data_IF_333935593782
#
_entry.id   IF_333935593782
#
_cell.length_a   1.000
_cell.length_b   1.000
_cell.length_c   1.000
_cell.angle_alpha   90.00
_cell.angle_beta   90.00
_cell.angle_gamma   90.00
#
_symmetry.space_group_name_H-M   'P 1'
#
loop_
_entity.id
_entity.type
_entity.pdbx_description
1 polymer ?
#
# COMPACT_ATOMS: atom_id res chain seq x y z
N UNK A 1 15.11 -8.22 37.74
CA UNK A 1 15.07 -6.52 36.93
C UNK A 1 15.06 -6.98 35.81
N UNK A 2 13.99 -7.04 34.76
CA UNK A 2 13.48 -7.50 33.99
C UNK A 2 13.39 -5.83 33.15
N UNK A 3 14.26 -4.59 32.98
CA UNK A 3 14.43 -3.92 32.02
C UNK A 3 14.88 -3.79 30.77
N UNK A 4 14.33 -3.98 29.41
CA UNK A 4 15.56 -4.15 28.45
C UNK A 4 16.45 -3.00 28.04
N UNK A 5 16.92 -2.36 28.93
CA UNK A 5 17.66 -1.26 29.09
C UNK A 5 18.92 -1.37 29.24
N UNK A 6 20.28 -1.49 28.65
CA UNK A 6 21.77 -1.60 28.91
C UNK A 6 22.32 -0.93 29.71
N UNK A 7 22.66 -0.81 31.20
CA UNK A 7 22.48 -0.23 32.01
C UNK A 7 23.91 0.15 31.98
N UNK A 8 24.99 -0.34 31.20
CA UNK A 8 26.36 0.25 31.53
C UNK A 8 26.19 1.57 29.84
N UNK A 9 25.61 1.17 28.93
CA UNK A 9 24.70 2.12 27.87
C UNK A 9 24.00 3.57 28.47
N UNK A 10 23.24 3.29 29.15
CA UNK A 10 22.31 4.48 29.76
C UNK A 10 22.91 4.90 30.57
N UNK A 11 23.71 4.36 31.65
CA UNK A 11 24.71 5.46 32.71
C UNK A 11 25.77 6.01 31.88
N UNK A 12 26.50 5.68 30.86
CA UNK A 12 27.51 6.55 30.11
C UNK A 12 27.22 7.65 29.63
N UNK A 13 25.96 7.31 28.85
CA UNK A 13 25.06 8.03 27.96
C UNK A 13 24.23 9.12 27.98
N UNK A 14 23.44 8.95 28.86
CA UNK A 14 22.42 9.50 29.69
C UNK A 14 22.42 9.88 30.72
N UNK A 15 22.97 9.25 31.74
CA UNK A 15 22.77 9.59 33.29
C UNK A 15 23.62 10.76 33.41
N UNK A 16 24.50 10.59 33.66
CA UNK A 16 25.50 12.11 33.03
C UNK A 16 25.06 12.98 32.92
N UNK A 17 24.49 13.24 31.32
CA UNK A 17 24.40 14.32 30.57
C UNK A 17 23.15 15.43 31.17
N UNK A 18 21.92 14.11 31.85
CA UNK A 18 20.44 14.29 32.71
C UNK A 18 20.89 15.02 34.05
N UNK A 19 21.84 14.59 34.39
CA UNK A 19 22.21 15.20 35.64
C UNK A 19 23.00 16.40 35.57
N UNK A 20 23.74 16.53 34.63
CA UNK A 20 24.42 17.46 34.20
C UNK A 20 23.68 18.65 33.74
N UNK A 21 22.52 18.33 33.01
CA UNK A 21 21.13 19.51 32.75
C UNK A 21 20.83 20.15 33.65
N UNK A 22 20.39 19.02 34.37
CA UNK A 22 19.36 18.88 35.99
C UNK A 22 20.24 19.78 36.68
N UNK A 23 21.84 20.15 36.68
CA UNK A 23 22.56 21.07 37.28
C UNK A 23 22.79 22.35 36.72
N UNK A 24 22.95 22.32 35.49
CA UNK A 24 22.78 23.75 34.88
C UNK A 24 21.31 24.45 34.88
N UNK A 25 20.37 23.45 34.47
CA UNK A 25 18.86 24.33 34.77
C UNK A 25 18.77 24.82 36.48
N UNK A 26 19.20 24.22 37.21
CA UNK A 26 18.99 24.19 38.74
C UNK A 26 20.26 25.74 38.98
N UNK A 27 21.24 26.05 38.05
CA UNK A 27 22.17 27.17 38.56
C UNK A 27 21.83 28.47 37.81
N UNK A 28 21.32 28.00 36.37
CA UNK A 28 20.63 29.13 35.18
C UNK A 28 19.26 29.54 34.84
N UNK A 29 18.19 28.91 35.52
CA UNK A 29 16.93 28.73 35.13
C UNK A 29 16.77 28.18 34.12
N UNK A 30 17.59 27.84 33.28
CA UNK A 30 17.03 27.46 31.80
C UNK A 30 16.08 26.25 31.71
N UNK A 31 15.40 26.24 30.71
CA UNK A 31 13.95 25.12 30.17
C UNK A 31 14.23 24.40 29.70
N UNK A 32 13.52 22.98 30.37
CA UNK A 32 13.70 21.48 29.70
C UNK A 32 13.31 21.24 28.34
N UNK A 33 12.47 22.18 27.73
CA UNK A 33 12.37 21.81 26.94
C UNK A 33 12.97 22.12 25.31
N UNK A 34 14.02 22.32 25.74
CA UNK A 34 14.98 22.71 24.41
C UNK A 34 16.02 22.24 24.78
N UNK A 35 16.61 21.31 25.80
CA UNK A 35 17.50 20.34 25.59
C UNK A 35 17.62 19.70 24.94
N UNK A 36 19.04 19.11 24.19
CA UNK A 36 18.98 18.59 23.15
C UNK A 36 19.97 17.21 23.96
N UNK A 37 20.56 17.39 25.26
CA UNK A 37 20.32 15.94 25.84
C UNK A 37 18.94 15.05 26.61
N UNK A 38 17.80 16.09 26.63
CA UNK A 38 17.04 15.53 27.25
C UNK A 38 15.96 14.83 26.06
N UNK A 39 16.03 15.32 24.39
CA UNK A 39 15.67 15.03 23.53
C UNK A 39 15.93 14.00 22.76
N UNK A 40 17.61 13.75 23.41
CA UNK A 40 18.07 12.22 22.51
C UNK A 40 17.94 11.20 23.54
N UNK A 41 17.67 11.45 24.45
CA UNK A 41 17.30 10.31 25.83
C UNK A 41 15.77 10.28 25.39
N UNK A 42 14.89 10.92 25.42
CA UNK A 42 13.40 10.66 24.71
C UNK A 42 13.43 9.81 23.45
N UNK A 43 14.15 9.83 22.64
CA UNK A 43 14.63 9.23 21.68
C UNK A 43 14.88 7.15 21.95
N UNK A 44 15.67 7.74 22.69
CA UNK A 44 16.63 6.64 23.28
C UNK A 44 15.59 5.78 23.86
N UNK A 45 14.36 6.27 24.69
CA UNK A 45 13.92 5.16 25.24
C UNK A 45 12.58 5.13 24.14
N UNK A 46 12.26 5.72 23.26
CA UNK A 46 11.69 5.32 22.15
C UNK A 46 11.84 4.01 21.87
N UNK A 47 13.02 4.27 21.23
CA UNK A 47 13.90 3.07 20.46
C UNK A 47 13.74 1.53 21.28
N UNK A 48 14.12 1.66 22.91
CA UNK A 48 13.86 0.72 23.55
C UNK A 48 12.23 0.35 24.10
N UNK A 49 11.05 1.09 23.50
CA UNK A 49 9.90 0.56 23.51
C UNK A 49 9.55 0.50 25.17
N UNK A 50 9.85 1.69 25.91
CA UNK A 50 9.47 2.13 27.82
C UNK A 50 8.38 2.45 27.66
N UNK A 51 7.34 2.36 27.82
CA UNK A 51 6.13 2.50 28.66
C UNK A 51 6.11 3.57 29.13
N UNK A 52 5.22 4.77 29.83
CA UNK A 52 5.25 6.00 30.20
C UNK A 52 5.14 5.47 31.63
N UNK A 53 4.24 4.39 32.46
CA UNK A 53 4.56 3.84 33.68
C UNK A 53 5.94 3.51 33.66
N UNK A 54 6.90 2.52 32.92
CA UNK A 54 8.14 2.29 33.49
C UNK A 54 9.01 3.53 33.41
N UNK A 55 8.72 4.24 32.86
CA UNK A 55 9.62 6.03 32.75
C UNK A 55 9.32 6.41 34.05
N UNK A 56 7.98 6.45 34.69
CA UNK A 56 7.80 6.93 36.29
C UNK A 56 8.07 6.24 36.77
N UNK A 57 8.15 5.34 36.98
CA UNK A 57 9.19 4.30 37.89
C UNK A 57 10.47 4.37 37.98
N UNK A 58 11.10 4.65 36.68
CA UNK A 58 12.83 4.57 36.94
C UNK A 58 12.86 6.35 37.28
N UNK A 59 12.22 6.98 36.95
CA UNK A 59 12.62 8.60 37.67
C UNK A 59 12.27 8.79 39.24
N UNK A 60 11.53 7.92 39.74
CA UNK A 60 10.93 7.71 41.17
C UNK A 60 12.15 7.48 41.38
N UNK A 61 12.45 5.92 41.45
CA UNK A 61 13.99 5.47 42.13
C UNK A 61 15.13 6.24 41.86
N UNK A 62 15.21 7.07 40.64
CA UNK A 62 16.18 8.18 40.60
C UNK A 62 16.54 9.23 41.41
N UNK A 63 14.89 9.55 41.99
CA UNK A 63 14.35 10.62 42.80
C UNK A 63 14.97 9.99 44.61
N UNK A 64 14.43 9.01 44.45
CA UNK A 64 14.99 8.39 46.09
C UNK A 64 16.29 8.13 46.38
N UNK A 65 17.47 7.83 45.19
CA UNK A 65 18.97 7.92 45.08
C UNK A 65 19.56 8.93 45.52
N UNK A 66 18.56 10.15 44.63
CA UNK A 66 19.35 12.03 45.13
C UNK A 66 18.96 12.23 46.72
N UNK A 67 18.17 11.53 46.83
CA UNK A 67 17.45 12.40 48.36
C UNK A 67 18.65 11.51 49.56
N UNK A 68 18.57 10.30 49.06
CA UNK A 68 19.49 9.30 50.21
C UNK A 68 21.19 9.87 49.88
N UNK A 69 21.30 9.66 48.94
CA UNK A 69 22.64 10.31 48.49
C UNK A 69 22.89 12.01 49.34
N UNK A 70 21.99 12.50 48.71
CA UNK A 70 22.05 13.81 49.96
C UNK A 70 22.14 13.79 51.53
N UNK A 71 21.25 12.76 52.16
CA UNK A 71 21.94 12.09 53.06
C UNK A 71 23.02 11.51 54.14
N UNK A 72 23.57 10.78 53.03
CA UNK A 72 24.99 10.45 53.23
C UNK A 72 25.67 11.85 52.93
N UNK A 73 25.82 12.62 52.12
CA UNK A 73 26.68 13.91 52.14
C UNK A 73 26.14 15.00 53.56
N UNK A 74 25.42 14.20 54.59
CA UNK A 74 25.30 14.84 55.81
C UNK A 74 24.72 16.39 55.02
N UNK A 75 24.12 16.66 54.24
CA UNK A 75 23.20 17.61 53.81
C UNK A 75 22.00 17.78 54.49
N UNK A 76 22.35 18.80 55.73
CA UNK A 76 21.64 19.14 56.94
C UNK A 76 20.53 20.46 56.46
N UNK A 77 20.32 21.12 55.40
CA UNK A 77 19.90 21.82 54.85
C UNK A 77 18.63 21.47 54.57
N UNK A 78 17.84 21.72 55.37
CA UNK A 78 16.05 20.82 54.68
C UNK A 78 15.08 21.42 53.48
N UNK A 79 15.62 23.36 53.75
CA UNK A 79 15.52 23.84 52.75
C UNK A 79 16.54 23.76 50.97
N UNK A 80 17.71 23.43 51.13
CA UNK A 80 18.41 22.84 50.14
C UNK A 80 17.98 21.12 49.37
N UNK A 81 17.48 20.38 50.29
CA UNK A 81 16.60 19.37 49.78
C UNK A 81 15.52 19.02 49.24
N UNK A 82 14.86 20.65 49.73
CA UNK A 82 13.04 20.57 49.20
C UNK A 82 13.40 21.28 47.79
N UNK A 83 14.65 21.87 47.43
CA UNK A 83 14.99 22.73 46.49
C UNK A 83 15.26 21.52 45.10
N UNK A 84 16.41 20.75 45.80
CA UNK A 84 16.66 19.75 44.74
C UNK A 84 15.03 18.78 44.75
N UNK A 85 14.54 18.58 45.41
CA UNK A 85 13.22 17.15 44.80
C UNK A 85 12.65 18.30 43.98
N UNK A 86 12.40 19.83 44.39
CA UNK A 86 11.14 20.61 43.51
C UNK A 86 11.92 20.51 42.17
N UNK A 87 12.95 20.80 41.61
CA UNK A 87 13.85 20.91 40.42
C UNK A 87 13.31 19.72 40.02
N UNK A 88 13.47 18.25 40.50
CA UNK A 88 13.11 17.37 40.36
C UNK A 88 12.40 17.03 39.54
N UNK A 89 11.33 17.06 40.38
CA UNK A 89 10.16 17.07 39.92
C UNK A 89 9.74 18.06 38.96
N UNK A 90 9.94 18.90 38.90
CA UNK A 90 9.96 20.02 38.03
C UNK A 90 10.24 19.47 36.30
N UNK A 91 11.70 19.22 36.35
CA UNK A 91 12.07 18.92 35.12
C UNK A 91 11.58 17.14 34.64
N UNK A 92 11.52 15.90 35.83
CA UNK A 92 10.90 15.08 35.22
C UNK A 92 9.33 15.28 34.60
N UNK A 93 8.37 16.14 35.18
CA UNK A 93 7.15 16.11 34.69
C UNK A 93 7.10 16.99 33.64
N UNK A 94 7.83 17.49 33.10
CA UNK A 94 8.01 17.84 30.96
C UNK A 94 8.79 16.92 30.28
N UNK A 95 9.79 16.09 31.39
CA UNK A 95 10.36 14.82 30.42
C UNK A 95 9.00 13.67 30.22
N UNK A 96 8.10 13.54 31.10
CA UNK A 96 7.21 12.92 31.06
C UNK A 96 6.12 13.29 30.24
N UNK A 97 5.79 14.50 30.33
CA UNK A 97 4.32 15.37 29.18
C UNK A 97 5.46 15.50 27.83
N UNK A 98 6.35 15.37 27.60
CA UNK A 98 7.22 15.46 26.37
C UNK A 98 7.24 14.09 25.98
N UNK A 99 7.30 13.33 26.50
CA UNK A 99 7.39 11.71 25.96
C UNK A 99 6.16 11.09 25.68
N UNK A 100 5.22 11.26 26.35
CA UNK A 100 3.25 11.01 26.71
C UNK A 100 2.89 11.66 25.36
N UNK A 101 2.84 12.69 24.93
CA UNK A 101 3.09 13.73 23.70
C UNK A 101 3.33 13.13 22.75
N UNK A 102 4.52 12.77 22.73
CA UNK A 102 5.46 12.14 21.62
C UNK A 102 4.54 10.81 21.03
N UNK A 103 4.54 10.09 22.36
CA UNK A 103 3.69 8.47 21.84
C UNK A 103 2.46 8.88 21.41
N UNK A 104 1.60 9.48 21.65
CA UNK A 104 0.28 10.23 21.15
C UNK A 104 0.74 10.61 20.29
N UNK A 105 1.10 11.68 19.22
CA UNK A 105 1.26 11.80 18.18
C UNK A 105 1.35 10.60 16.97
N UNK A 106 2.76 9.84 17.48
CA UNK A 106 2.69 8.39 16.87
C UNK A 106 1.79 7.52 16.60
N UNK A 107 1.34 7.07 17.60
CA UNK A 107 -0.11 6.71 18.10
C UNK A 107 -0.96 7.47 16.83
N UNK A 108 -1.56 8.55 16.49
CA UNK A 108 -2.68 9.55 16.11
C UNK A 108 -1.74 9.38 14.73
N UNK A 109 -0.63 9.25 14.58
CA UNK A 109 -0.10 8.88 12.61
C UNK A 109 -0.09 8.03 12.24
N UNK A 110 0.02 6.89 13.04
CA UNK A 110 -0.40 5.11 12.94
C UNK A 110 -1.59 5.02 12.39
N UNK A 111 -2.31 5.00 13.22
CA UNK A 111 -3.83 5.32 13.29
C UNK A 111 -4.39 5.96 11.87
N UNK A 112 -4.38 6.73 11.92
CA UNK A 112 -4.43 8.18 10.22
C UNK A 112 -3.66 7.30 9.32
N UNK A 113 -2.46 6.30 8.92
CA UNK A 113 -2.20 6.00 7.83
C UNK A 113 -2.76 4.44 7.51
N UNK A 114 -3.32 4.04 8.89
CA UNK A 114 -4.05 2.92 8.45
C UNK A 114 -5.76 3.08 8.39
N UNK A 115 -5.95 4.26 8.93
CA UNK A 115 -7.36 4.68 7.58
C UNK A 115 -7.17 4.98 6.85
N UNK A 116 -6.05 5.62 5.95
CA UNK A 116 -5.80 5.95 4.62
C UNK A 116 -5.76 4.33 3.95
N UNK A 117 -4.84 3.28 4.18
CA UNK A 117 -5.25 2.43 4.03
C UNK A 117 -6.11 1.60 3.48
N UNK A 118 -6.90 1.45 4.86
CA UNK A 118 -8.55 1.03 4.44
C UNK A 118 -8.86 1.80 4.08
N UNK A 119 -8.96 2.70 3.81
CA UNK A 119 -9.86 3.86 2.74
C UNK A 119 -9.79 3.60 1.56
N UNK A 120 -8.36 3.58 1.07
CA UNK A 120 -8.04 3.87 -0.39
C UNK A 120 -7.51 2.53 -1.34
N UNK A 121 -6.99 1.46 -0.36
CA UNK A 121 -6.50 0.14 -0.63
C UNK A 121 -7.35 -0.95 -0.99
N UNK A 122 -7.40 -1.84 -1.27
CA UNK A 122 -8.23 -3.23 -1.98
C UNK A 122 -7.16 -3.94 -1.30
N UNK A 123 -8.06 -4.59 0.00
CA UNK A 123 -7.01 -5.03 0.82
C UNK A 123 -7.87 -6.59 1.05
N UNK A 124 -7.66 -7.54 1.28
CA UNK A 124 -8.08 -8.67 1.96
C UNK A 124 -7.63 -9.60 2.89
N UNK A 125 -7.33 -10.18 3.85
CA UNK A 125 -6.76 -11.29 4.27
C UNK A 125 -7.60 -13.08 4.45
N UNK A 126 -6.77 -13.82 4.36
CA UNK A 126 -7.49 -14.60 4.52
C UNK A 126 -6.64 -16.08 5.38
N UNK A 127 -7.56 -16.92 6.18
CA UNK A 127 -6.61 -17.56 6.77
C UNK A 127 -5.70 -18.64 5.40
N UNK A 128 -5.38 -19.79 6.15
CA UNK A 128 -4.55 -20.97 5.39
C UNK A 128 -5.38 -21.81 3.85
N UNK A 129 -7.02 -21.41 4.74
CA UNK A 129 -7.60 -22.61 3.75
C UNK A 129 -8.70 -21.35 2.68
N UNK A 130 -8.10 -20.70 2.90
CA UNK A 130 -8.71 -18.73 1.95
C UNK A 130 -9.97 -18.38 2.33
N UNK A 131 -10.59 -18.52 3.84
CA UNK A 131 -11.70 -17.95 4.11
C UNK A 131 -10.78 -16.55 5.23
N UNK A 132 -11.85 -15.69 4.58
CA UNK A 132 -11.70 -14.33 4.70
C UNK A 132 -11.68 -13.86 5.96
N UNK A 133 -10.61 -13.23 6.34
CA UNK A 133 -10.96 -12.63 8.16
C UNK A 133 -10.84 -11.25 8.17
N UNK A 134 -10.01 -10.87 6.76
CA UNK A 134 -10.60 -9.34 7.15
C UNK A 134 -10.41 -8.69 5.93
N UNK A 135 -11.07 -7.72 5.37
CA UNK A 135 -11.47 -7.17 4.10
C UNK A 135 -11.37 -5.50 4.54
N UNK A 136 -10.77 -4.46 3.65
CA UNK A 136 -10.97 -3.28 3.99
C UNK A 136 -11.93 -2.13 3.34
N UNK A 137 -12.38 -1.77 3.62
CA UNK A 137 -13.52 -0.38 3.14
C UNK A 137 -13.32 -0.27 2.10
N UNK A 138 -12.13 0.22 1.22
CA UNK A 138 -11.93 -0.16 -0.49
C UNK A 138 -12.68 -1.22 -0.89
N UNK A 139 -12.25 -2.40 -0.60
CA UNK A 139 -13.04 -3.88 -0.81
C UNK A 139 -14.14 -4.00 -0.74
N UNK A 140 -15.26 -3.63 0.20
CA UNK A 140 -16.04 -3.57 0.26
C UNK A 140 -17.04 -2.57 -1.02
N UNK A 141 -16.37 -1.73 -0.99
CA UNK A 141 -17.04 -0.19 -1.81
C UNK A 141 -16.55 -1.27 -3.11
N UNK A 142 -15.93 -1.64 -3.59
CA UNK A 142 -15.44 -2.03 -5.07
C UNK A 142 -16.37 -3.19 -5.41
N UNK A 143 -16.91 -3.90 -4.34
CA UNK A 143 -16.98 -5.48 -4.72
C UNK A 143 -18.78 -5.42 -4.65
N UNK A 144 -19.24 -3.97 -3.59
CA UNK A 144 -20.69 -3.75 -3.19
C UNK A 144 -20.89 -4.39 -1.65
N UNK A 145 -20.24 -5.59 -1.60
CA UNK A 145 -20.11 -6.06 -0.23
C UNK A 145 -20.36 -5.54 0.96
N UNK A 146 -20.83 -5.81 2.17
CA UNK A 146 -20.70 -4.99 3.01
C UNK A 146 -19.70 -6.41 4.08
N UNK A 147 -18.55 -6.01 4.89
CA UNK A 147 -17.38 -6.69 5.58
C UNK A 147 -18.49 -7.86 6.40
N UNK A 148 -19.23 -7.83 6.73
CA UNK A 148 -20.07 -9.10 7.30
C UNK A 148 -20.55 -10.42 6.46
N UNK A 149 -20.82 -9.67 5.38
CA UNK A 149 -20.88 -10.37 4.34
C UNK A 149 -19.90 -11.36 3.39
N UNK A 150 -18.87 -11.02 3.71
CA UNK A 150 -17.45 -11.45 3.00
C UNK A 150 -16.83 -12.50 4.00
N UNK A 151 -17.02 -11.81 5.58
CA UNK A 151 -16.01 -12.71 6.26
C UNK A 151 -16.57 -13.97 6.45
N UNK A 152 -15.82 -14.77 7.18
CA UNK A 152 -16.19 -16.35 7.18
C UNK A 152 -16.46 -17.09 5.93
N UNK A 153 -16.25 -16.64 4.44
CA UNK A 153 -16.86 -17.15 3.42
C UNK A 153 -15.56 -16.84 2.61
N UNK A 154 -15.45 -17.62 1.61
CA UNK A 154 -14.03 -17.86 0.30
C UNK A 154 -14.74 -16.52 -0.95
N UNK A 155 -13.21 -16.32 -0.85
CA UNK A 155 -13.83 -15.29 -2.46
C UNK A 155 -13.98 -15.85 -3.48
N UNK A 156 -15.02 -17.32 -3.69
CA UNK A 156 -15.83 -17.63 -4.42
C UNK A 156 -16.67 -16.86 -4.63
N UNK A 157 -16.97 -16.01 -3.84
CA UNK A 157 -18.39 -15.49 -3.85
C UNK A 157 -18.75 -13.94 -4.54
N UNK A 158 -17.23 -13.30 -4.96
CA UNK A 158 -17.20 -12.60 -5.90
C UNK A 158 -16.33 -13.42 -7.24
N UNK A 159 -16.34 -14.58 -7.79
CA UNK A 159 -15.75 -15.30 -8.42
C UNK A 159 -16.74 -14.72 -9.90
N UNK A 160 -16.15 -14.44 -11.03
CA UNK A 160 -17.23 -14.83 -12.15
C UNK A 160 -16.23 -16.02 -12.99
N UNK A 161 -17.85 -16.32 -13.36
CA UNK A 161 -17.74 -17.79 -14.10
C UNK A 161 -16.80 -18.11 -15.43
N UNK A 162 -16.71 -16.80 -16.00
CA UNK A 162 -16.05 -16.76 -17.31
C UNK A 162 -14.56 -16.86 -17.24
N UNK A 163 -14.05 -16.77 -15.57
CA UNK A 163 -12.24 -16.40 -15.28
C UNK A 163 -12.08 -17.98 -15.61
N UNK A 164 -11.05 -18.13 -16.24
CA UNK A 164 -10.35 -19.30 -16.57
C UNK A 164 -9.97 -20.24 -14.82
N UNK A 165 -10.45 -21.59 -14.83
CA UNK A 165 -9.52 -22.16 -13.73
C UNK A 165 -8.27 -22.22 -13.79
N UNK A 166 -7.20 -22.72 -14.58
CA UNK A 166 -6.26 -22.22 -14.69
C UNK A 166 -4.92 -21.44 -13.99
N UNK A 167 -6.27 -20.06 -13.95
CA UNK A 167 -5.45 -18.73 -13.01
C UNK A 167 -5.61 -18.92 -11.55
N UNK A 168 -6.96 -19.92 -11.25
CA UNK A 168 -6.66 -20.14 -10.04
C UNK A 168 -5.98 -21.18 -8.91
N UNK A 169 -5.84 -22.20 -10.09
CA UNK A 169 -4.81 -23.13 -9.94
C UNK A 169 -3.41 -22.71 -9.27
N UNK A 170 -3.30 -22.25 -10.71
CA UNK A 170 -1.77 -21.53 -10.77
C UNK A 170 -1.56 -20.42 -9.12
N UNK A 171 -2.62 -19.43 -9.15
CA UNK A 171 -2.33 -19.01 -8.20
C UNK A 171 -2.33 -19.32 -6.66
N UNK A 172 -3.11 -20.81 -6.69
CA UNK A 172 -2.74 -21.71 -5.32
C UNK A 172 -1.61 -22.58 -4.97
N UNK A 173 -1.24 -22.94 -6.01
CA UNK A 173 0.13 -23.55 -6.17
C UNK A 173 1.14 -22.34 -5.70
N UNK A 174 0.88 -21.28 -6.29
CA UNK A 174 2.45 -20.64 -5.87
C UNK A 174 1.53 -20.02 -4.70
N UNK A 175 1.06 -19.76 -4.39
CA UNK A 175 0.88 -18.82 -2.79
C UNK A 175 1.13 -20.39 -1.85
N UNK A 176 0.69 -21.37 -1.71
CA UNK A 176 1.14 -22.75 -0.83
C UNK A 176 2.41 -23.00 -0.99
N UNK A 177 3.31 -22.51 -1.81
CA UNK A 177 5.01 -22.77 -1.77
C UNK A 177 5.14 -22.20 -1.18
N UNK A 178 4.39 -20.84 -0.88
CA UNK A 178 5.32 -19.85 -0.06
C UNK A 178 5.89 -18.15 -0.73
N UNK A 179 5.42 -18.42 -1.99
CA UNK A 179 5.41 -17.41 -3.01
C UNK A 179 4.61 -16.45 -3.29
N UNK A 180 5.02 -15.21 -3.47
CA UNK A 180 4.32 -14.15 -3.98
C UNK A 180 3.30 -14.83 -5.37
N UNK A 181 1.70 -14.41 -5.40
CA UNK A 181 1.61 -14.34 -6.42
C UNK A 181 1.08 -12.96 -7.15
N UNK A 182 1.22 -13.15 -8.41
CA UNK A 182 0.02 -11.65 -9.03
C UNK A 182 -0.34 -11.78 -10.21
N UNK A 183 -1.66 -11.58 -10.44
CA UNK A 183 -2.29 -11.62 -11.70
C UNK A 183 -3.61 -10.93 -11.71
N UNK A 184 -4.44 -10.86 -12.82
CA UNK A 184 -5.56 -10.32 -13.25
C UNK A 184 -6.53 -10.82 -13.12
N UNK A 185 -7.54 -10.54 -11.92
CA UNK A 185 -8.85 -11.55 -11.66
C UNK A 185 -10.27 -10.53 -12.45
N UNK A 186 -10.78 -11.13 -12.91
CA UNK A 186 -12.03 -10.77 -13.29
C UNK A 186 -13.00 -10.91 -11.76
N UNK A 187 -13.87 -10.39 -11.40
CA UNK A 187 -14.70 -10.88 -10.43
C UNK A 187 -16.39 -9.76 -10.67
N UNK A 188 -16.96 -10.19 -9.70
CA UNK A 188 -18.64 -9.73 -10.27
C UNK A 188 -18.71 -9.62 -8.68
N UNK A 189 -19.31 -8.02 -9.07
CA UNK A 189 -19.85 -7.58 -7.81
C UNK A 189 -21.38 -7.79 -7.10
N UNK A 190 -21.82 -7.43 -6.27
CA UNK A 190 -23.21 -7.95 -5.70
C UNK A 190 -23.90 -7.78 -6.60
N UNK A 191 -23.95 -6.45 -7.38
CA UNK A 191 -25.21 -6.05 -8.48
C UNK A 191 -24.90 -7.02 -9.74
N UNK A 192 -24.13 -7.94 -9.95
CA UNK A 192 -23.89 -8.68 -11.14
C UNK A 192 -22.46 -7.74 -11.82
N UNK A 193 -22.61 -6.37 -11.81
CA UNK A 193 -21.43 -5.80 -12.71
C UNK A 193 -19.74 -6.57 -12.34
N UNK A 194 -19.25 -6.63 -14.07
CA UNK A 194 -18.15 -7.20 -14.09
C UNK A 194 -16.85 -6.08 -13.40
N UNK A 195 -15.93 -6.47 -12.58
CA UNK A 195 -14.56 -5.91 -12.66
C UNK A 195 -13.84 -6.41 -13.06
N UNK A 196 -12.51 -5.84 -13.05
CA UNK A 196 -11.01 -6.28 -12.97
C UNK A 196 -10.33 -6.07 -12.15
N UNK A 197 -9.41 -6.48 -11.39
CA UNK A 197 -8.30 -6.17 -10.15
C UNK A 197 -7.34 -6.62 -10.47
N UNK A 198 -6.01 -6.26 -10.45
CA UNK A 198 -5.22 -6.31 -10.90
C UNK A 198 -4.34 -6.66 -9.13
N UNK A 199 -4.23 -8.28 -9.16
CA UNK A 199 -4.12 -8.98 -7.23
C UNK A 199 -2.49 -9.13 -7.33
N UNK A 200 -2.31 -8.85 -6.29
CA UNK A 200 -0.60 -9.43 -5.54
C UNK A 200 -1.62 -9.94 -3.87
N UNK A 201 -0.72 -11.39 -3.93
CA UNK A 201 -1.12 -11.89 -2.83
C UNK A 201 -0.04 -12.50 -2.29
N UNK A 202 0.31 -12.20 -0.98
CA UNK A 202 1.80 -12.45 0.29
C UNK A 202 0.87 -13.36 0.85
N UNK A 203 1.61 -14.46 1.02
CA UNK A 203 2.08 -15.57 2.16
C UNK A 203 2.35 -14.53 3.01
N UNK A 204 1.53 -15.27 4.46
CA UNK A 204 2.08 -14.39 5.97
C UNK A 204 2.59 -15.73 6.57
N UNK A 205 4.00 -15.69 7.46
CA UNK A 205 4.61 -16.61 8.11
C UNK A 205 4.70 -16.43 9.77
N UNK A 206 4.45 -17.30 10.35
CA UNK A 206 4.80 -17.17 11.86
C UNK A 206 6.45 -17.16 11.78
N UNK A 207 6.99 -17.29 13.32
CA UNK A 207 8.36 -17.24 13.59
C UNK A 207 9.38 -18.57 13.09
N UNK A 208 8.37 -19.32 13.07
CA UNK A 208 8.54 -20.99 12.57
C UNK A 208 9.14 -21.10 11.06
N UNK A 209 8.40 -20.14 10.31
CA UNK A 209 8.25 -19.84 8.74
C UNK A 209 7.16 -20.68 8.43
N UNK A 210 6.04 -21.33 9.04
CA UNK A 210 4.71 -21.64 8.89
C UNK A 210 4.05 -20.58 7.68
N UNK A 211 3.34 -21.13 6.92
CA UNK A 211 2.47 -20.35 7.05
C UNK A 211 1.17 -20.03 7.64
N UNK A 212 0.50 -18.91 8.11
CA UNK A 212 -0.39 -18.86 8.31
C UNK A 212 -1.64 -17.80 8.60
N UNK A 213 -1.76 -16.87 6.79
CA UNK A 213 -2.47 -16.33 6.13
C UNK A 213 -2.16 -15.69 5.29
N UNK A 214 -2.94 -15.02 3.99
CA UNK A 214 -2.37 -14.61 3.05
C UNK A 214 -3.08 -13.94 2.86
N UNK A 215 -2.47 -12.11 2.33
CA UNK A 215 -2.51 -10.88 1.94
C UNK A 215 -2.91 -10.95 1.04
N UNK A 216 -3.72 -10.32 0.59
CA UNK A 216 -4.20 -9.91 -0.89
C UNK A 216 -4.47 -8.24 -1.07
N UNK A 217 -3.54 -7.41 -2.12
CA UNK A 217 -3.65 -6.03 -2.28
C UNK A 217 -4.23 -6.21 -3.95
N UNK A 218 -5.00 -5.26 -3.93
CA UNK A 218 -5.98 -5.31 -5.62
C UNK A 218 -6.16 -3.90 -5.83
N UNK A 219 -5.80 -3.63 -7.46
CA UNK A 219 -6.22 -2.45 -7.72
C UNK A 219 -7.16 -2.55 -9.10
N UNK A 220 -7.66 -1.83 -8.76
CA UNK A 220 -8.97 -1.89 -9.66
C UNK A 220 -8.53 -1.04 -11.42
N UNK A 221 -8.58 -2.17 -12.29
CA UNK A 221 -7.95 -2.09 -13.83
C UNK A 221 -9.15 -1.73 -14.41
N UNK A 222 -10.10 -1.62 -14.12
CA UNK A 222 -11.55 -1.72 -14.88
C UNK A 222 -11.18 -1.04 -15.53
N UNK A 223 -11.21 0.57 -15.41
CA UNK A 223 -11.02 1.96 -16.55
C UNK A 223 -9.69 1.55 -17.59
N UNK A 224 -8.99 1.03 -17.13
CA UNK A 224 -7.86 1.29 -18.02
C UNK A 224 -8.00 -0.06 -18.88
N UNK A 225 -8.64 -1.01 -18.67
CA UNK A 225 -8.78 -2.48 -19.63
C UNK A 225 -10.16 -1.69 -20.72
N UNK A 226 -11.10 -1.02 -19.85
CA UNK A 226 -12.02 -0.23 -21.08
C UNK A 226 -11.29 0.81 -22.02
N UNK A 227 -10.91 1.56 -21.25
CA UNK A 227 -9.84 2.18 -22.23
C UNK A 227 -8.72 1.64 -23.51
N UNK A 228 -8.57 0.72 -23.41
CA UNK A 228 -7.49 -0.13 -24.06
C UNK A 228 -8.35 -1.01 -24.90
N UNK A 229 -10.03 -1.48 -24.72
CA UNK A 229 -10.35 -1.98 -25.47
C UNK A 229 -11.10 -1.37 -26.47
N UNK A 230 -11.22 0.24 -25.98
CA UNK A 230 -11.60 1.32 -26.90
C UNK A 230 -11.17 1.53 -28.05
N UNK A 231 -9.90 1.90 -27.63
CA UNK A 231 -8.58 2.11 -28.63
C UNK A 231 -8.43 1.07 -29.75
N UNK A 232 -8.22 -0.27 -29.25
CA UNK A 232 -8.16 -1.11 -30.09
C UNK A 232 -9.64 -1.39 -31.22
N UNK A 233 -10.40 -0.49 -30.76
CA UNK A 233 -12.14 -0.92 -31.61
C UNK A 233 -11.66 0.20 -32.37
N UNK A 234 -10.98 1.48 -32.15
CA UNK A 234 -10.92 2.66 -32.96
C UNK A 234 -9.62 2.09 -34.12
N UNK A 235 -8.63 1.34 -33.79
CA UNK A 235 -7.70 0.87 -34.76
C UNK A 235 -8.13 0.40 -35.68
N UNK A 236 -9.08 -1.20 -35.30
CA UNK A 236 -10.05 -1.79 -36.21
C UNK A 236 -10.43 -1.44 -37.38
N UNK A 237 -11.37 -0.17 -36.61
CA UNK A 237 -12.26 0.95 -37.62
C UNK A 237 -11.82 1.64 -38.54
N UNK A 238 -10.55 1.94 -38.43
CA UNK A 238 -9.27 2.40 -38.94
C UNK A 238 -8.92 2.07 -40.03
N UNK A 239 -8.49 0.52 -39.79
CA UNK A 239 -7.77 -0.53 -40.44
C UNK A 239 -8.90 -0.98 -41.59
N UNK A 240 -10.28 -0.98 -41.29
CA UNK A 240 -11.64 -1.26 -42.29
C UNK A 240 -11.71 0.00 -42.82
N UNK A 241 -11.66 1.06 -42.48
CA UNK A 241 -11.99 2.42 -43.68
C UNK A 241 -10.92 2.33 -44.46
N UNK A 242 -9.89 2.47 -44.10
CA UNK A 242 -8.10 2.24 -45.03
C UNK A 242 -8.45 0.98 -46.20
N UNK A 243 -9.01 0.03 -45.57
CA UNK A 243 -8.82 -1.25 -46.77
C UNK A 243 -10.15 -0.97 -47.89
N UNK A 244 -11.16 -0.04 -46.87
CA UNK A 244 -12.50 0.09 -48.21
C UNK A 244 -11.98 1.15 -49.31
N UNK A 245 -11.66 2.21 -48.95
CA UNK A 245 -11.21 3.45 -49.43
C UNK A 245 -10.33 2.86 -50.80
N UNK A 246 -8.78 1.74 -50.06
CA UNK A 246 -7.91 1.03 -51.14
C UNK A 246 -9.15 0.31 -51.88
N UNK A 247 -10.15 -0.60 -51.08
CA UNK A 247 -11.11 -1.34 -52.18
C UNK A 247 -11.93 -0.73 -53.38
N UNK A 248 -12.21 1.16 -52.84
CA UNK A 248 -12.44 1.84 -53.87
C UNK A 248 -11.90 1.95 -55.18
N UNK A 249 -10.38 2.72 -54.54
CA UNK A 249 -9.56 2.92 -55.25
C UNK A 249 -9.49 2.05 -56.77
N UNK A 250 -9.12 0.62 -56.40
CA UNK A 250 -8.82 -0.08 -57.19
C UNK A 250 -9.96 -0.65 -58.18
N UNK A 251 -11.27 -0.66 -57.81
CA UNK A 251 -12.21 -0.86 -58.43
C UNK A 251 -12.46 0.28 -59.19
N UNK A 252 -12.15 1.65 -59.23
CA UNK A 252 -12.22 2.74 -60.02
C UNK A 252 -11.54 2.65 -61.21
N UNK A 253 -10.00 1.96 -60.66
CA UNK A 253 -8.62 1.91 -61.47
C UNK A 253 -8.73 0.72 -62.43
N UNK A 254 -10.13 -0.42 -62.34
CA UNK A 254 -10.09 -1.22 -62.73
C UNK A 254 -11.02 -1.08 -63.90
N UNK A 255 -12.17 0.21 -63.41
CA UNK A 255 -13.09 -0.27 -64.12
C UNK A 255 -12.93 0.42 -65.51
N UNK A 256 -11.93 1.36 -65.74
CA UNK A 256 -11.05 1.97 -67.13
C UNK A 256 -10.69 1.01 -68.12
N UNK A 257 -9.90 0.50 -67.53
CA UNK A 257 -9.54 -0.75 -68.40
C UNK A 257 -10.25 -2.27 -69.18
N UNK A 258 -11.25 -2.35 -67.84
CA UNK A 258 -12.30 -3.08 -68.17
C UNK A 258 -13.46 -2.81 -69.22
N UNK A 259 -13.52 -1.30 -69.22
CA UNK A 259 -14.24 -0.29 -70.27
C UNK A 259 -13.80 -0.54 -71.60
N UNK A 260 -12.28 -0.45 -71.43
CA UNK A 260 -11.97 -0.47 -72.54
C UNK A 260 -11.91 -1.62 -73.85
N UNK A 261 -11.51 -3.09 -72.72
CA UNK A 261 -11.71 -4.20 -72.96
C UNK A 261 -13.05 -4.45 -73.46
N UNK A 262 -14.01 -4.12 -72.71
CA UNK A 262 -15.53 -4.23 -73.14
C UNK A 262 -15.61 -4.19 -74.70
N UNK A 263 -15.25 -2.09 -74.92
CA UNK A 263 -15.87 -1.41 -75.95
C UNK A 263 -14.92 -2.58 -77.42
N UNK A 264 -13.56 -2.78 -76.97
CA UNK A 264 -13.17 -3.56 -78.10
C UNK A 264 -13.65 -4.90 -78.41
N UNK A 265 -13.91 -5.56 -77.55
CA UNK A 265 -15.00 -7.06 -77.56
C UNK A 265 -16.43 -6.61 -78.22
N UNK A 266 -16.53 -5.39 -77.97
CA UNK A 266 -17.79 -5.03 -78.83
C UNK A 266 -17.70 -4.40 -80.01
N UNK A 267 -16.70 -4.06 -80.53
CA UNK A 267 -16.01 -3.73 -81.75
C UNK A 267 -15.60 -5.25 -82.55
N UNK A 268 -15.52 -6.23 -82.09
CA UNK A 268 -15.09 -7.56 -82.52
C UNK A 268 -15.82 -7.82 -83.66
N UNK A 269 -17.33 -8.31 -83.39
CA UNK A 269 -18.15 -8.74 -84.16
C UNK A 269 -18.01 -7.98 -85.28
N UNK A 270 -18.28 -6.62 -85.65
CA UNK A 270 -18.29 -5.11 -86.49
C UNK A 270 -16.72 -5.20 -87.36
N UNK A 271 -16.14 -5.54 -86.74
CA UNK A 271 -14.46 -5.97 -87.19
C UNK A 271 -14.34 -7.00 -88.75
N UNK A 272 -15.12 -8.34 -87.98
CA UNK A 272 -15.28 -9.49 -88.71
C UNK A 272 -15.58 -9.19 -89.90
N UNK A 273 -17.21 -8.37 -89.53
CA UNK A 273 -18.29 -8.40 -90.87
C UNK A 273 -17.70 -7.48 -91.71
N UNK A 274 -16.89 -6.75 -91.35
CA UNK A 274 -15.71 -5.26 -92.38
C UNK A 274 -15.06 -6.46 -93.21
N UNK A 275 -14.53 -6.98 -92.58
CA UNK A 275 -13.13 -7.70 -92.94
C UNK A 275 -14.15 -9.03 -94.30
N UNK A 276 -15.06 -9.79 -93.76
CA UNK A 276 -15.61 -10.39 -94.17
C UNK A 276 -16.09 -9.80 -96.09
N UNK A 277 -16.51 -8.56 -96.14
CA UNK A 277 -17.04 -7.72 -96.99
C UNK A 277 -15.62 -7.49 -98.19
N UNK A 278 -14.68 -7.53 -97.92
CA UNK A 278 -13.35 -7.64 -98.12
C UNK A 278 -12.25 -8.51 -98.72
N UNK A 279 -12.91 -9.59 -98.69
CA UNK A 279 -12.20 -11.07 -98.88
C UNK A 279 -13.12 -11.92 -99.74
N UNK A 280 -13.93 -10.69 -101.06
CA UNK A 280 -14.76 -11.70 -102.06
C UNK A 280 -14.47 -10.88 -103.32
N UNK A 281 -13.30 -10.10 -103.78
CA UNK A 281 -12.75 -9.47 -104.47
C UNK A 281 -11.32 -9.78 -104.89
#
# INVERSE_FOLDING_TARGET
NDYSIDKDLFIKRYAFGVIEHYIQVVRNQEKVENSVVIMDFIKYLKKQNIKSSELFLLCSSFKSALVDFAFKLKIQSKELIQKIVFYFEEIFSSILDIYSKSIAQIESALNKSIDIVDKYVIMSRTDIDGIIISVSSAFCRISGFESFELIGKTHNVLKNQDMPKKVFENLWETIKTGNMWQGEIQNCRKNGEVYWVKTTIHPNFDHIGNIISYDAIGEDISSQIELKNQQNLLVEQSKSAAMGEMISMIAHQWRQPLQAVSILVQKLPLLKMLKGEISDE
#
